data_IF_649787404801
#
_entry.id   IF_649787404801
#
_cell.length_a   1.000
_cell.length_b   1.000
_cell.length_c   1.000
_cell.angle_alpha   90.00
_cell.angle_beta   90.00
_cell.angle_gamma   90.00
#
_symmetry.space_group_name_H-M   'P 1'
#
loop_
_entity.id
_entity.type
_entity.pdbx_description
1 polymer ?
#
# COMPACT_ATOMS: atom_id res chain seq x y z
N UNK A 1 -10.41 -48.56 -23.28
CA UNK A 1 -9.76 -48.96 -22.17
C UNK A 1 -10.42 -50.18 -21.33
N UNK A 2 -11.40 -50.69 -20.66
CA UNK A 2 -12.21 -51.82 -20.58
C UNK A 2 -11.64 -52.96 -20.95
N UNK A 3 -10.90 -53.41 -21.85
CA UNK A 3 -10.48 -54.59 -22.70
C UNK A 3 -8.90 -54.46 -22.20
N UNK A 4 -8.10 -53.55 -22.71
CA UNK A 4 -6.48 -53.67 -21.97
C UNK A 4 -6.46 -53.63 -20.58
N UNK A 5 -7.18 -52.78 -20.00
CA UNK A 5 -7.48 -53.31 -18.04
C UNK A 5 -7.70 -54.46 -17.91
N UNK A 6 -8.76 -55.24 -18.65
CA UNK A 6 -8.95 -56.35 -18.03
C UNK A 6 -7.97 -57.26 -18.75
N UNK A 7 -7.16 -57.10 -19.91
CA UNK A 7 -5.87 -58.18 -19.68
C UNK A 7 -4.86 -57.76 -19.10
N UNK A 8 -4.57 -57.04 -18.10
CA UNK A 8 -3.72 -56.68 -17.26
C UNK A 8 -4.14 -56.76 -16.24
N UNK A 9 -5.47 -57.11 -15.58
CA UNK A 9 -5.96 -57.78 -14.19
C UNK A 9 -5.93 -58.99 -14.71
N UNK A 10 -6.32 -59.81 -15.82
CA UNK A 10 -5.82 -61.16 -15.86
C UNK A 10 -4.23 -61.85 -15.92
N UNK A 11 -3.45 -60.82 -15.70
CA UNK A 11 -1.65 -61.09 -15.23
C UNK A 11 -1.98 -61.07 -13.49
N UNK A 12 -2.71 -59.88 -13.18
CA UNK A 12 -2.52 -60.32 -11.84
C UNK A 12 -3.30 -61.09 -10.87
N UNK A 13 -4.60 -61.32 -11.56
CA UNK A 13 -5.62 -62.33 -10.51
C UNK A 13 -4.51 -63.50 -11.04
N UNK A 14 -3.97 -64.04 -11.62
CA UNK A 14 -3.00 -65.53 -11.90
C UNK A 14 -1.85 -65.22 -11.59
N UNK A 15 -1.47 -64.72 -10.56
CA UNK A 15 -0.47 -64.04 -9.34
C UNK A 15 0.90 -63.65 -10.37
N UNK A 16 0.91 -62.95 -11.69
CA UNK A 16 1.70 -62.18 -12.38
C UNK A 16 2.20 -60.84 -11.30
N UNK A 17 3.70 -60.24 -11.75
CA UNK A 17 4.34 -59.70 -11.32
C UNK A 17 4.46 -58.34 -11.70
N UNK A 18 4.23 -57.17 -11.74
CA UNK A 18 4.49 -56.10 -12.69
C UNK A 18 5.57 -55.67 -14.03
N UNK A 19 6.56 -56.55 -13.15
CA UNK A 19 7.99 -56.85 -13.69
C UNK A 19 7.75 -57.83 -14.89
N UNK A 20 6.78 -58.73 -14.43
CA UNK A 20 6.60 -59.63 -15.82
C UNK A 20 5.49 -59.20 -16.99
N UNK A 21 4.47 -58.48 -16.23
CA UNK A 21 3.70 -57.84 -16.91
C UNK A 21 4.00 -56.72 -18.02
N UNK A 22 4.49 -56.02 -17.75
CA UNK A 22 6.02 -55.22 -18.65
C UNK A 22 6.29 -55.91 -19.90
N UNK A 23 6.94 -56.78 -19.60
CA UNK A 23 8.09 -57.73 -20.36
C UNK A 23 7.33 -58.79 -21.21
N UNK A 24 5.99 -59.18 -20.95
CA UNK A 24 5.44 -60.10 -21.38
C UNK A 24 3.82 -59.75 -22.20
N UNK A 25 3.92 -58.40 -22.06
CA UNK A 25 2.00 -58.36 -22.61
C UNK A 25 1.78 -58.83 -23.02
N UNK A 26 0.61 -59.34 -23.77
CA UNK A 26 0.27 -59.60 -24.81
C UNK A 26 -1.44 -58.69 -24.72
N UNK A 27 -1.59 -57.88 -25.89
CA UNK A 27 -2.87 -56.85 -25.92
C UNK A 27 -3.80 -57.70 -26.09
N UNK A 28 -3.68 -59.19 -26.94
CA UNK A 28 -5.23 -59.80 -27.23
C UNK A 28 -5.01 -60.89 -26.15
N UNK A 29 -4.35 -61.08 -24.82
CA UNK A 29 -4.53 -62.01 -24.24
C UNK A 29 -6.18 -62.47 -23.50
N UNK A 30 -6.62 -61.22 -23.35
CA UNK A 30 -7.90 -61.34 -22.77
C UNK A 30 -9.21 -62.01 -23.80
N UNK A 31 -8.80 -61.47 -25.13
CA UNK A 31 -9.88 -62.27 -26.40
C UNK A 31 -9.59 -63.91 -26.15
N UNK A 32 -8.51 -64.05 -26.48
CA UNK A 32 -7.47 -64.95 -26.54
C UNK A 32 -8.58 -66.43 -25.76
N UNK A 33 -7.87 -65.67 -24.48
CA UNK A 33 -8.88 -66.24 -23.03
C UNK A 33 -10.45 -66.79 -23.34
N UNK A 34 -10.75 -65.78 -23.98
CA UNK A 34 -12.72 -66.00 -24.16
C UNK A 34 -12.67 -67.04 -25.25
N UNK A 35 -12.11 -66.98 -26.70
CA UNK A 35 -11.92 -66.95 -27.98
C UNK A 35 -11.53 -69.08 -28.45
N UNK A 36 -10.96 -68.69 -27.75
CA UNK A 36 -10.28 -69.88 -28.38
C UNK A 36 -10.37 -71.22 -26.98
N UNK A 37 -10.44 -72.37 -27.45
CA UNK A 37 -11.20 -73.71 -26.60
C UNK A 37 -9.70 -74.05 -26.14
N UNK A 38 -8.50 -73.95 -26.57
CA UNK A 38 -7.17 -74.61 -26.04
C UNK A 38 -6.36 -73.98 -24.40
N UNK A 39 -7.25 -73.02 -24.18
CA UNK A 39 -6.75 -72.56 -22.64
C UNK A 39 -7.30 -73.15 -21.68
N UNK A 40 -6.45 -73.38 -20.14
CA UNK A 40 -6.47 -74.03 -19.02
C UNK A 40 -7.90 -73.23 -18.52
N UNK A 41 -8.95 -74.17 -17.76
CA UNK A 41 -9.93 -73.74 -17.49
C UNK A 41 -9.43 -72.77 -15.91
N UNK A 42 -8.88 -72.89 -15.29
CA UNK A 42 -8.42 -72.08 -14.05
C UNK A 42 -7.76 -70.94 -15.08
N UNK A 43 -7.57 -70.50 -15.65
CA UNK A 43 -7.06 -69.59 -16.26
C UNK A 43 -8.54 -68.29 -16.66
N UNK A 44 -9.19 -69.34 -17.23
CA UNK A 44 -10.30 -69.03 -17.80
C UNK A 44 -11.44 -68.25 -16.91
N UNK A 45 -11.53 -69.06 -15.49
CA UNK A 45 -12.14 -68.07 -14.48
C UNK A 45 -11.81 -66.80 -14.47
N UNK A 46 -10.59 -66.32 -14.84
CA UNK A 46 -9.99 -65.31 -13.92
C UNK A 46 -10.95 -64.24 -15.05
N UNK A 47 -11.38 -64.40 -16.20
CA UNK A 47 -11.74 -64.03 -17.20
C UNK A 47 -12.37 -62.59 -17.26
N UNK A 48 -13.62 -63.68 -16.17
CA UNK A 48 -15.07 -63.05 -16.17
C UNK A 48 -14.85 -61.53 -14.62
N UNK A 49 -13.75 -61.72 -13.64
CA UNK A 49 -13.85 -60.43 -12.31
C UNK A 49 -12.54 -59.85 -13.91
N UNK A 50 -11.82 -60.08 -14.38
CA UNK A 50 -11.22 -59.51 -15.11
C UNK A 50 -11.84 -57.97 -16.45
N UNK A 51 -13.09 -58.82 -16.99
CA UNK A 51 -13.53 -57.96 -17.83
C UNK A 51 -14.60 -57.16 -16.92
N UNK A 52 -14.94 -57.62 -15.90
CA UNK A 52 -15.52 -56.62 -14.82
C UNK A 52 -14.56 -55.61 -14.35
N UNK A 53 -13.62 -56.04 -13.62
CA UNK A 53 -12.34 -55.15 -13.26
C UNK A 53 -12.02 -54.06 -14.21
N UNK A 54 -12.20 -54.44 -16.08
CA UNK A 54 -12.22 -53.48 -16.72
C UNK A 54 -13.18 -52.38 -17.46
N UNK A 55 -14.31 -52.86 -16.77
CA UNK A 55 -15.69 -52.18 -17.19
C UNK A 55 -16.05 -51.18 -16.29
N UNK A 56 -15.50 -51.68 -14.84
CA UNK A 56 -15.62 -50.48 -13.76
C UNK A 56 -14.80 -49.74 -13.66
N UNK A 57 -12.69 -49.86 -14.27
CA UNK A 57 -11.93 -49.14 -13.98
C UNK A 57 -12.20 -47.99 -15.43
N UNK A 58 -13.25 -48.53 -16.39
CA UNK A 58 -13.28 -47.74 -17.26
C UNK A 58 -14.38 -46.24 -17.02
N UNK A 59 -15.38 -46.95 -16.18
CA UNK A 59 -16.46 -45.68 -15.94
C UNK A 59 -15.72 -45.11 -14.54
N UNK A 60 -14.96 -45.48 -13.69
CA UNK A 60 -14.07 -44.67 -12.74
C UNK A 60 -13.12 -43.72 -13.28
N UNK A 61 -12.12 -44.50 -14.20
CA UNK A 61 -10.98 -43.11 -14.29
C UNK A 61 -11.14 -41.97 -14.93
N UNK A 62 -12.18 -41.90 -16.03
CA UNK A 62 -12.68 -40.67 -16.59
C UNK A 62 -13.20 -39.97 -15.58
N UNK A 63 -14.78 -40.24 -14.75
CA UNK A 63 -14.83 -39.47 -13.89
C UNK A 63 -14.22 -39.00 -12.69
N UNK A 64 -13.09 -39.41 -12.58
CA UNK A 64 -12.25 -38.89 -11.76
C UNK A 64 -11.27 -37.95 -12.68
N UNK A 65 -10.61 -38.23 -13.98
CA UNK A 65 -9.90 -37.25 -14.39
C UNK A 65 -10.90 -36.41 -14.53
N UNK A 66 -12.14 -36.25 -14.75
CA UNK A 66 -13.02 -34.70 -15.01
C UNK A 66 -13.44 -34.42 -13.99
N UNK A 67 -13.49 -34.82 -12.43
CA UNK A 67 -13.41 -34.16 -11.43
C UNK A 67 -12.27 -33.70 -10.88
N UNK A 68 -10.79 -34.02 -11.38
CA UNK A 68 -9.79 -33.80 -10.98
C UNK A 68 -9.45 -32.30 -11.98
N UNK A 69 -9.62 -32.63 -13.07
CA UNK A 69 -9.82 -31.47 -14.34
C UNK A 69 -11.05 -30.17 -12.90
N UNK A 70 -12.10 -30.43 -13.28
CA UNK A 70 -13.45 -29.57 -12.61
C UNK A 70 -12.92 -28.97 -11.41
N UNK A 71 -11.90 -29.39 -10.20
CA UNK A 71 -11.51 -28.64 -9.45
C UNK A 71 -11.13 -27.48 -9.47
N UNK A 72 -10.27 -26.35 -10.53
CA UNK A 72 -9.66 -25.25 -10.65
C UNK A 72 -11.12 -24.44 -10.65
N UNK A 73 -11.66 -23.84 -9.56
CA UNK A 73 -12.42 -22.88 -9.15
C UNK A 73 -11.80 -21.55 -9.53
N UNK A 74 -12.00 -21.30 -11.34
CA UNK A 74 -11.51 -19.97 -11.92
C UNK A 74 -12.41 -18.81 -10.78
N UNK A 75 -12.09 -17.66 -10.19
CA UNK A 75 -13.26 -16.90 -9.56
C UNK A 75 -13.36 -15.93 -10.94
N UNK A 76 -14.48 -16.00 -11.32
CA UNK A 76 -14.91 -14.81 -12.42
C UNK A 76 -14.67 -13.25 -12.21
N UNK A 77 -14.88 -13.03 -10.80
CA UNK A 77 -15.02 -11.88 -10.35
C UNK A 77 -13.98 -11.49 -9.55
N UNK A 78 -12.76 -12.37 -9.54
CA UNK A 78 -11.95 -11.77 -8.79
C UNK A 78 -11.91 -12.70 -7.73
N UNK A 79 -10.71 -13.17 -6.45
CA UNK A 79 -10.23 -14.24 -5.88
C UNK A 79 -10.06 -13.17 -4.41
N UNK A 80 -11.15 -12.60 -4.20
CA UNK A 80 -10.47 -11.05 -3.35
C UNK A 80 -11.07 -12.37 -1.84
N UNK A 81 -10.64 -12.07 -0.54
CA UNK A 81 -10.35 -13.42 0.31
C UNK A 81 -10.06 -12.41 1.44
N UNK A 82 -10.82 -13.10 2.46
CA UNK A 82 -9.94 -12.37 3.80
C UNK A 82 -8.62 -13.04 3.93
N UNK A 83 -7.70 -12.56 4.86
CA UNK A 83 -6.25 -13.17 4.88
C UNK A 83 -6.28 -14.52 5.65
N UNK A 84 -5.64 -15.93 5.72
CA UNK A 84 -5.83 -16.70 6.45
C UNK A 84 -4.23 -16.49 6.93
N UNK A 85 -4.25 -17.18 8.02
CA UNK A 85 -2.13 -17.51 8.91
C UNK A 85 -1.18 -17.80 7.61
N UNK A 86 -1.66 -18.54 6.91
CA UNK A 86 -0.62 -18.64 5.74
C UNK A 86 -0.87 -17.22 4.50
N UNK A 87 -1.41 -16.78 3.87
CA UNK A 87 -1.46 -15.50 3.68
C UNK A 87 -0.53 -14.55 4.05
N UNK A 88 -0.81 -14.69 5.56
CA UNK A 88 0.06 -13.35 5.94
C UNK A 88 1.30 -14.08 6.64
N UNK A 89 1.93 -15.23 6.36
CA UNK A 89 2.96 -15.49 6.47
C UNK A 89 3.80 -15.66 5.19
N UNK A 90 3.29 -16.33 4.01
CA UNK A 90 3.65 -15.69 2.71
C UNK A 90 3.80 -14.24 2.09
N UNK A 91 3.19 -13.40 2.76
CA UNK A 91 2.76 -11.87 3.05
C UNK A 91 4.50 -11.35 2.71
N UNK A 92 5.10 -10.27 2.00
CA UNK A 92 6.23 -9.58 2.17
C UNK A 92 5.53 -8.36 2.22
N UNK A 93 4.29 -7.83 2.68
CA UNK A 93 3.78 -6.76 3.17
C UNK A 93 3.45 -6.51 4.60
N UNK A 94 2.67 -7.34 4.90
CA UNK A 94 2.29 -7.29 6.40
C UNK A 94 2.87 -9.07 7.28
N UNK A 95 3.50 -8.36 8.45
CA UNK A 95 4.20 -9.51 9.06
C UNK A 95 3.95 -9.26 10.98
N UNK A 96 4.03 -10.09 11.54
CA UNK A 96 3.65 -10.36 13.12
C UNK A 96 4.54 -9.25 14.00
N UNK A 97 5.48 -9.02 13.25
CA UNK A 97 6.71 -8.36 14.20
C UNK A 97 7.02 -7.18 13.00
N UNK A 98 7.97 -6.05 14.33
CA UNK A 98 8.46 -5.20 13.70
C UNK A 98 9.57 -5.35 13.44
N UNK A 99 9.47 -5.47 12.12
CA UNK A 99 10.61 -5.78 10.75
C UNK A 99 12.17 -4.21 11.63
N UNK A 100 11.31 -2.71 11.22
CA UNK A 100 12.33 -1.55 11.68
C UNK A 100 11.45 -0.36 12.21
N UNK A 101 12.10 0.32 12.27
CA UNK A 101 11.41 1.48 13.15
C UNK A 101 10.61 2.31 11.88
N UNK A 102 11.06 2.40 10.56
CA UNK A 102 10.00 2.36 9.63
C UNK A 102 8.41 2.22 9.30
N UNK A 103 8.13 0.83 9.68
CA UNK A 103 7.63 0.22 9.84
C UNK A 103 5.91 0.69 10.03
N UNK A 104 4.69 0.36 9.62
CA UNK A 104 3.24 0.98 10.30
C UNK A 104 2.37 0.16 10.80
N UNK A 105 2.06 0.53 11.82
CA UNK A 105 1.29 -0.70 12.22
C UNK A 105 0.34 -0.76 12.02
N UNK A 106 -0.66 -1.34 11.54
CA UNK A 106 -2.12 -1.14 10.94
C UNK A 106 -3.31 -2.43 11.56
N UNK A 107 -2.98 -2.62 13.08
CA UNK A 107 -3.77 -3.84 13.41
C UNK A 107 -2.90 -4.41 14.13
N UNK A 108 -3.85 -5.70 14.40
CA UNK A 108 -3.89 -6.65 15.82
C UNK A 108 -4.43 -7.95 15.16
N UNK A 109 -3.88 -9.50 14.75
CA UNK A 109 -4.37 -10.48 14.99
C UNK A 109 -4.02 -11.59 15.70
N UNK A 110 -4.74 -12.68 15.94
CA UNK A 110 -4.88 -13.29 17.27
C UNK A 110 -3.65 -12.89 18.08
N UNK A 111 -4.12 -11.83 18.52
CA UNK A 111 -3.25 -11.26 19.65
C UNK A 111 -1.76 -10.94 19.90
N UNK A 112 -1.32 -10.59 18.04
CA UNK A 112 -0.59 -10.56 17.44
C UNK A 112 -0.34 -9.09 16.81
N UNK A 113 0.41 -8.19 16.96
CA UNK A 113 0.31 -6.60 16.40
C UNK A 113 0.79 -6.94 14.82
N UNK A 114 0.06 -6.23 13.86
CA UNK A 114 0.46 -6.59 11.98
C UNK A 114 1.22 -4.99 11.89
N UNK A 115 2.57 -5.12 11.04
CA UNK A 115 2.96 -4.33 10.64
C UNK A 115 2.95 -4.30 9.26
N UNK A 116 3.25 -3.29 8.88
CA UNK A 116 2.71 -3.01 6.93
C UNK A 116 4.46 -2.54 7.06
N UNK A 117 5.20 -3.41 6.05
CA UNK A 117 6.58 -2.97 5.98
C UNK A 117 7.34 -2.53 4.44
N UNK A 118 5.60 -2.41 3.80
CA UNK A 118 6.47 -2.57 2.39
C UNK A 118 6.63 -0.27 2.27
N UNK A 119 6.97 0.04 1.14
CA UNK A 119 7.78 1.36 1.36
C UNK A 119 6.15 2.24 0.43
N UNK A 120 5.05 1.36 0.29
CA UNK A 120 3.94 2.46 -0.58
C UNK A 120 2.96 3.07 0.37
N UNK A 121 2.12 3.79 0.14
CA UNK A 121 1.34 4.75 0.33
C UNK A 121 0.55 3.85 1.36
N UNK A 122 -0.03 4.38 2.49
CA UNK A 122 -1.29 3.16 3.24
C UNK A 122 -2.26 4.55 3.68
N UNK A 123 -3.56 4.37 3.11
CA UNK A 123 -4.72 5.00 2.91
C UNK A 123 -5.79 4.24 3.99
N UNK A 124 -6.65 4.94 5.21
CA UNK A 124 -7.25 4.32 6.27
C UNK A 124 -8.97 4.83 5.74
N UNK A 125 -9.58 4.19 5.16
CA UNK A 125 -11.00 4.26 5.19
C UNK A 125 -11.79 4.17 6.38
N UNK A 126 -11.82 5.44 7.02
CA UNK A 126 -12.91 5.17 8.24
C UNK A 126 -14.19 6.24 8.42
N UNK A 127 -15.24 6.08 9.09
CA UNK A 127 -16.03 6.88 8.91
C UNK A 127 -15.56 7.61 10.39
N UNK A 128 -16.87 8.69 10.43
CA UNK A 128 -16.71 9.65 11.40
C UNK A 128 -16.96 9.01 12.90
N UNK A 129 -16.55 9.42 13.66
CA UNK A 129 -16.05 8.71 15.31
C UNK A 129 -16.14 7.18 15.09
N UNK A 130 -15.40 6.60 14.26
CA UNK A 130 -15.24 5.16 13.84
C UNK A 130 -13.44 4.92 14.81
N UNK A 131 -13.17 5.92 15.66
CA UNK A 131 -11.58 5.90 16.12
C UNK A 131 -10.25 5.76 15.38
N UNK A 132 -10.59 6.17 13.98
CA UNK A 132 -9.32 6.03 13.19
C UNK A 132 -7.92 6.56 13.92
N UNK A 133 -8.60 8.25 14.86
CA UNK A 133 -7.17 8.71 15.85
C UNK A 133 -6.70 7.58 16.83
N UNK A 134 -7.82 6.89 17.93
CA UNK A 134 -7.23 6.30 18.59
C UNK A 134 -6.95 4.41 18.27
N UNK A 135 -7.16 4.29 16.99
CA UNK A 135 -6.83 3.40 16.65
C UNK A 135 -5.54 2.72 15.46
N UNK A 136 -4.83 3.93 15.00
CA UNK A 136 -4.26 3.80 14.15
C UNK A 136 -2.94 5.11 14.69
N UNK A 137 -3.66 6.20 14.24
CA UNK A 137 -2.77 7.23 14.67
C UNK A 137 -2.05 7.63 16.00
N UNK A 138 -2.92 7.51 17.20
CA UNK A 138 -2.19 7.58 18.34
C UNK A 138 -1.28 6.12 18.26
N UNK A 139 -1.79 4.91 17.92
CA UNK A 139 -0.21 3.81 18.09
C UNK A 139 0.71 4.36 17.63
N UNK A 140 0.58 4.52 15.65
CA UNK A 140 1.92 4.94 15.65
C UNK A 140 2.40 6.35 15.87
N UNK A 141 2.17 7.27 16.40
CA UNK A 141 2.75 8.25 17.00
C UNK A 141 4.20 7.23 18.52
N UNK A 142 3.16 6.49 18.97
CA UNK A 142 3.47 6.46 20.25
C UNK A 142 5.22 5.05 19.72
N UNK A 143 5.23 4.49 18.71
CA UNK A 143 5.96 3.42 18.25
C UNK A 143 7.12 3.81 17.55
N UNK A 144 6.76 4.77 16.35
CA UNK A 144 7.04 5.67 15.34
C UNK A 144 8.40 6.15 15.86
N UNK A 145 9.73 6.12 15.88
CA UNK A 145 11.05 6.42 15.94
C UNK A 145 11.50 7.58 15.05
N UNK A 146 11.00 7.37 13.77
CA UNK A 146 11.62 8.48 12.73
C UNK A 146 11.00 9.53 12.61
N UNK A 147 10.45 10.68 12.21
CA UNK A 147 10.24 12.16 12.46
C UNK A 147 8.96 11.93 11.13
N UNK A 148 7.53 12.56 12.03
CA UNK A 148 6.28 12.39 11.51
C UNK A 148 5.50 14.17 11.62
N UNK A 149 4.83 14.47 10.66
CA UNK A 149 4.12 15.42 10.74
C UNK A 149 2.20 15.44 10.65
N UNK A 150 2.19 15.38 11.64
CA UNK A 150 0.15 15.02 11.69
C UNK A 150 -0.68 15.97 11.92
N UNK A 151 -1.68 16.06 11.03
CA UNK A 151 -2.40 17.14 11.03
C UNK A 151 -3.88 16.85 12.19
N UNK A 152 -3.82 17.50 13.53
CA UNK A 152 -4.69 16.90 14.01
C UNK A 152 -5.47 18.25 14.59
N UNK A 153 -6.64 18.23 13.88
CA UNK A 153 -7.66 19.65 13.88
C UNK A 153 -8.35 19.90 15.56
N UNK A 154 -8.46 18.44 16.18
CA UNK A 154 -8.88 18.03 17.78
C UNK A 154 -7.67 18.20 18.66
N UNK A 155 -6.57 18.05 18.31
CA UNK A 155 -5.37 18.18 19.29
C UNK A 155 -5.07 16.78 19.68
N UNK A 156 -6.07 15.49 19.59
CA UNK A 156 -5.93 14.60 20.78
C UNK A 156 -4.83 14.08 20.40
N UNK A 157 -4.02 13.68 19.20
CA UNK A 157 -2.82 13.18 18.93
C UNK A 157 -1.34 13.67 19.82
N UNK A 158 -1.55 15.01 19.92
CA UNK A 158 -0.37 15.57 20.08
C UNK A 158 -0.50 15.86 21.48
N UNK A 159 -1.80 15.71 22.38
CA UNK A 159 -2.09 16.25 23.69
C UNK A 159 -1.06 14.33 24.67
N UNK A 160 -1.88 13.36 23.46
CA UNK A 160 -1.43 12.34 24.22
C UNK A 160 0.02 11.96 23.96
N UNK A 161 0.39 11.96 23.17
CA UNK A 161 1.40 11.07 22.30
C UNK A 161 3.05 11.97 22.93
N UNK A 162 2.63 13.64 22.52
CA UNK A 162 3.82 14.77 22.66
C UNK A 162 4.87 14.20 23.49
N UNK A 163 4.71 13.70 24.68
CA UNK A 163 5.42 13.84 25.94
C UNK A 163 6.36 13.04 25.88
N UNK A 164 5.76 11.09 25.36
CA UNK A 164 6.29 9.88 25.37
C UNK A 164 7.20 10.15 23.93
N UNK A 165 6.57 10.85 22.60
CA UNK A 165 7.39 11.02 21.42
C UNK A 165 8.83 11.88 21.93
N UNK A 166 9.17 12.85 22.95
CA UNK A 166 9.94 13.69 23.65
C UNK A 166 10.72 12.71 24.48
N UNK A 167 10.17 12.48 25.56
CA UNK A 167 10.76 11.76 26.74
C UNK A 167 11.36 10.30 26.49
N UNK A 168 10.75 9.33 25.83
CA UNK A 168 10.95 8.32 25.27
C UNK A 168 11.43 7.97 23.96
N UNK A 169 11.00 8.48 23.13
CA UNK A 169 11.83 8.59 21.78
C UNK A 169 13.12 9.75 21.51
N UNK A 170 13.04 10.32 22.36
CA UNK A 170 13.66 11.37 21.68
C UNK A 170 13.88 12.23 20.74
N UNK A 171 12.31 12.53 20.31
CA UNK A 171 12.05 13.47 18.98
C UNK A 171 11.82 14.62 19.63
N UNK A 172 12.16 15.25 18.66
CA UNK A 172 11.96 17.32 18.89
C UNK A 172 10.40 17.23 18.45
N UNK A 173 9.88 17.60 19.57
CA UNK A 173 7.93 17.90 19.25
C UNK A 173 7.71 19.76 19.17
N UNK A 174 7.44 19.75 17.92
CA UNK A 174 6.42 21.02 17.77
C UNK A 174 5.12 20.79 17.41
N UNK A 175 4.64 22.08 18.26
CA UNK A 175 3.43 22.06 17.70
C UNK A 175 3.10 23.61 16.88
N UNK A 176 2.40 23.39 15.40
CA UNK A 176 1.93 24.82 14.77
C UNK A 176 0.15 24.85 15.05
N UNK A 177 -0.33 25.62 15.78
CA UNK A 177 -1.87 26.09 15.62
C UNK A 177 -1.96 27.89 16.14
N UNK A 178 -1.74 28.41 14.69
CA UNK A 178 -1.85 29.72 15.21
C UNK A 178 -3.09 30.62 16.07
N UNK A 179 -3.83 29.72 16.68
CA UNK A 179 -4.94 29.90 17.64
C UNK A 179 -4.50 29.79 18.95
N UNK A 180 -3.34 29.08 19.69
CA UNK A 180 -3.00 28.58 21.01
C UNK A 180 -1.53 29.27 21.18
N UNK A 181 -2.18 29.50 22.41
CA UNK A 181 -0.74 30.17 23.11
C UNK A 181 0.27 29.54 22.63
N UNK A 182 0.10 27.37 22.96
CA UNK A 182 1.45 27.08 22.98
C UNK A 182 1.72 26.67 21.89
N UNK A 183 1.54 27.47 20.78
CA UNK A 183 1.94 27.05 19.27
C UNK A 183 3.13 27.44 19.46
N UNK A 184 4.53 26.40 18.68
CA UNK A 184 5.97 26.99 17.99
C UNK A 184 5.77 28.06 16.67
N UNK A 185 6.63 28.94 16.98
CA UNK A 185 6.62 29.74 15.83
C UNK A 185 6.93 29.01 14.67
N UNK A 186 6.78 29.48 13.20
CA UNK A 186 7.08 28.86 12.25
C UNK A 186 7.04 30.02 11.07
N UNK A 187 7.86 30.44 10.78
CA UNK A 187 8.16 31.02 9.50
C UNK A 187 8.80 30.20 8.41
N UNK A 188 7.76 30.27 7.11
CA UNK A 188 8.01 29.46 5.60
C UNK A 188 8.83 30.08 4.88
N UNK A 189 9.33 31.08 5.10
CA UNK A 189 10.36 31.86 4.05
C UNK A 189 11.90 31.62 4.64
N UNK A 190 11.99 30.83 6.07
CA UNK A 190 13.37 30.95 6.89
C UNK A 190 14.47 30.51 5.82
N UNK A 191 13.51 29.18 5.03
CA UNK A 191 14.71 28.36 3.92
C UNK A 191 15.13 28.76 2.88
N UNK A 192 14.25 30.20 2.96
CA UNK A 192 14.25 30.73 1.33
C UNK A 192 15.49 32.05 1.12
N UNK A 193 16.62 31.64 0.54
CA UNK A 193 17.50 32.33 -0.31
C UNK A 193 17.39 33.33 -1.15
N UNK A 194 16.84 34.38 -1.67
CA UNK A 194 17.10 34.66 -2.86
C UNK A 194 18.68 35.16 -3.30
N UNK A 195 19.41 34.84 -2.66
CA UNK A 195 21.08 35.13 -3.39
C UNK A 195 21.15 33.93 -3.92
N UNK A 196 20.80 32.13 -3.55
CA UNK A 196 21.25 31.22 -4.52
C UNK A 196 20.59 30.69 -5.32
N UNK A 197 20.68 30.21 -6.28
CA UNK A 197 20.41 29.61 -7.44
C UNK A 197 18.82 28.76 -7.46
N UNK A 198 18.67 28.65 -6.38
CA UNK A 198 17.32 27.51 -5.93
C UNK A 198 16.35 28.93 -5.37
N UNK A 199 16.61 29.63 -5.17
CA UNK A 199 15.90 30.87 -4.18
C UNK A 199 14.89 31.34 -4.85
N UNK A 200 14.27 31.59 -6.11
CA UNK A 200 13.44 32.08 -6.63
C UNK A 200 13.03 31.22 -7.06
N UNK A 201 13.05 29.89 -7.15
CA UNK A 201 12.14 28.75 -7.38
C UNK A 201 11.81 28.22 -6.08
N UNK A 202 12.46 28.75 -4.99
CA UNK A 202 11.90 27.43 -3.92
C UNK A 202 10.54 28.76 -3.39
N UNK A 203 10.88 30.51 -3.23
CA UNK A 203 9.84 31.40 -3.34
C UNK A 203 8.53 30.83 -4.26
N UNK A 204 9.15 30.36 -5.55
CA UNK A 204 7.79 30.67 -6.32
C UNK A 204 6.72 28.97 -5.85
N UNK A 205 7.44 27.82 -5.23
CA UNK A 205 6.50 27.11 -4.89
C UNK A 205 5.94 27.38 -3.75
N UNK A 206 6.68 28.25 -2.82
CA UNK A 206 5.96 28.68 -1.77
C UNK A 206 4.46 29.79 -2.18
N UNK A 207 4.69 30.36 -3.27
CA UNK A 207 3.88 31.31 -3.58
C UNK A 207 2.37 30.48 -4.15
N UNK A 208 2.99 29.00 -4.91
CA UNK A 208 1.41 28.66 -5.56
C UNK A 208 1.32 27.23 -4.20
N UNK A 209 1.82 27.10 -3.39
CA UNK A 209 0.99 26.94 -1.45
C UNK A 209 0.11 28.07 -1.54
N UNK A 210 0.29 29.05 -1.39
CA UNK A 210 -0.23 29.85 -0.51
C UNK A 210 -1.32 30.65 -1.62
N UNK A 211 -1.35 30.94 -2.95
CA UNK A 211 -2.17 31.62 -4.27
C UNK A 211 -2.24 30.23 -4.96
N UNK A 212 -2.86 29.10 -4.45
CA UNK A 212 -2.87 28.34 -5.69
C UNK A 212 -3.81 27.71 -6.79
N UNK A 213 -3.58 28.14 -7.96
CA UNK A 213 -3.63 28.52 -9.05
C UNK A 213 -4.52 26.77 -10.07
N UNK A 214 -3.87 25.82 -9.71
CA UNK A 214 -3.24 24.77 -10.43
C UNK A 214 -4.94 23.87 -10.03
N UNK A 215 -5.58 23.90 -11.23
CA UNK A 215 -7.20 22.76 -11.77
C UNK A 215 -7.64 24.07 -11.46
N UNK A 216 -8.21 24.95 -11.50
CA UNK A 216 -8.79 26.17 -11.52
C UNK A 216 -8.51 26.93 -12.85
N UNK A 217 -10.04 27.11 -13.27
CA UNK A 217 -10.55 27.70 -14.24
C UNK A 217 -11.39 29.00 -14.22
N UNK A 218 -10.72 29.91 -15.07
CA UNK A 218 -11.70 31.51 -14.95
C UNK A 218 -11.09 32.27 -14.26
N UNK A 219 -11.51 33.14 -13.50
CA UNK A 219 -11.46 34.27 -13.37
C UNK A 219 -10.68 34.26 -11.52
N UNK A 220 -11.08 32.94 -11.39
CA UNK A 220 -10.27 32.50 -9.61
C UNK A 220 -8.46 32.17 -9.91
N UNK A 221 -8.74 31.18 -10.75
CA UNK A 221 -7.46 31.08 -11.72
C UNK A 221 -6.27 32.29 -12.09
N UNK A 222 -6.99 33.42 -13.17
CA UNK A 222 -6.74 34.80 -12.99
C UNK A 222 -6.07 35.73 -11.81
N UNK A 223 -7.07 35.31 -11.07
CA UNK A 223 -6.86 36.62 -9.64
C UNK A 223 -5.86 36.01 -9.02
N UNK A 224 -5.92 34.75 -8.34
CA UNK A 224 -4.54 34.09 -7.66
C UNK A 224 -3.06 34.18 -8.53
N UNK A 225 -3.22 34.07 -9.50
CA UNK A 225 -1.66 34.42 -10.27
C UNK A 225 -1.69 35.52 -10.08
N UNK A 226 -2.61 36.42 -10.75
CA UNK A 226 -2.18 38.18 -10.33
C UNK A 226 -1.36 38.66 -8.89
N UNK A 227 -2.17 37.67 -7.87
CA UNK A 227 -2.12 37.95 -6.37
C UNK A 227 -0.67 36.46 -5.85
N UNK A 228 -0.08 36.08 -6.64
CA UNK A 228 0.99 35.66 -6.00
C UNK A 228 2.25 36.63 -7.01
N UNK A 229 1.81 36.53 -8.14
CA UNK A 229 2.52 37.74 -8.94
C UNK A 229 3.41 39.03 -8.07
N UNK A 230 2.37 39.48 -7.46
CA UNK A 230 2.08 40.70 -7.22
C UNK A 230 2.70 40.61 -5.70
N UNK A 231 2.64 39.47 -4.84
CA UNK A 231 3.31 39.26 -3.18
C UNK A 231 4.91 38.63 -3.75
N UNK A 232 5.16 38.01 -4.96
CA UNK A 232 6.27 37.54 -5.12
C UNK A 232 7.40 39.10 -5.47
N UNK A 233 6.98 40.33 -5.93
CA UNK A 233 7.23 41.39 -6.20
C UNK A 233 7.46 42.48 -4.88
N UNK A 234 6.70 41.86 -3.97
CA UNK A 234 6.85 42.76 -2.46
C UNK A 234 8.33 41.40 -2.36
N UNK A 235 7.85 40.45 -1.63
CA UNK A 235 8.47 39.30 -1.11
C UNK A 235 10.01 39.48 -1.56
N UNK A 236 10.64 39.83 -2.98
CA UNK A 236 12.01 40.17 -3.51
C UNK A 236 12.20 41.35 -2.86
N UNK A 237 11.32 42.44 -2.96
CA UNK A 237 11.69 44.13 -2.54
C UNK A 237 12.16 44.47 -1.22
N UNK A 238 11.33 43.68 -0.47
CA UNK A 238 11.35 43.21 1.27
C UNK A 238 13.11 42.50 1.25
N UNK A 239 13.18 41.39 0.74
CA UNK A 239 14.89 40.66 0.67
C UNK A 239 15.58 41.47 0.55
N UNK A 240 15.41 42.49 -0.60
CA UNK A 240 16.28 43.65 -1.54
C UNK A 240 16.45 44.45 -0.26
N UNK A 241 15.73 45.04 0.57
CA UNK A 241 15.92 46.37 1.62
C UNK A 241 16.61 45.39 2.63
N UNK A 242 15.86 44.27 3.30
CA UNK A 242 17.21 43.63 4.34
C UNK A 242 18.04 43.73 3.86
N UNK A 243 19.09 43.05 2.32
CA UNK A 243 20.34 42.75 2.42
C UNK A 243 20.92 44.23 1.65
N UNK A 244 20.37 44.58 0.61
CA UNK A 244 20.94 45.65 0.08
C UNK A 244 20.89 46.99 0.28
N UNK A 245 19.74 47.71 0.69
CA UNK A 245 19.55 48.64 1.13
C UNK A 245 18.46 49.11 2.41
N UNK A 246 19.20 48.71 3.28
CA UNK A 246 18.23 48.69 4.94
C UNK A 246 17.75 50.21 5.14
N UNK A 247 17.95 51.61 4.58
CA UNK A 247 17.61 52.33 4.84
C UNK A 247 15.80 52.11 4.72
N UNK A 248 15.46 51.38 3.89
CA UNK A 248 13.59 51.52 3.72
C UNK A 248 13.29 50.66 4.61
N UNK A 249 13.64 50.03 5.93
CA UNK A 249 13.04 49.47 6.67
C UNK A 249 12.74 50.49 7.42
N UNK A 250 14.28 51.18 8.18
CA UNK A 250 13.31 52.14 9.03
C UNK A 250 11.75 53.70 8.10
N UNK A 251 12.11 53.33 7.14
CA UNK A 251 11.07 54.62 6.26
C UNK A 251 9.71 54.02 5.82
N UNK A 252 9.85 52.36 5.77
CA UNK A 252 8.41 51.71 5.80
C UNK A 252 8.12 51.27 7.28
N UNK A 253 9.26 51.48 8.43
CA UNK A 253 9.01 50.92 9.30
C UNK A 253 8.91 49.22 9.94
N UNK A 254 9.67 48.64 8.66
CA UNK A 254 9.48 47.33 8.42
C UNK A 254 10.67 46.28 9.50
N UNK A 255 10.33 44.93 10.12
CA UNK A 255 11.16 44.76 11.05
C UNK A 255 12.24 43.76 9.52
N UNK A 256 13.67 43.56 10.19
CA UNK A 256 14.52 43.24 9.37
C UNK A 256 14.11 41.97 8.96
N UNK A 257 13.37 40.90 8.96
CA UNK A 257 12.79 39.75 8.92
C UNK A 257 12.30 39.45 7.58
N UNK A 258 12.71 38.37 7.09
CA UNK A 258 12.27 37.66 5.78
C UNK A 258 11.59 36.71 5.71
N UNK A 259 10.07 37.37 6.22
CA UNK A 259 8.95 36.70 6.70
C UNK A 259 7.31 37.17 5.86
N UNK A 260 6.61 36.38 6.03
CA UNK A 260 5.63 36.67 5.43
C UNK A 260 4.72 37.82 6.16
N UNK A 261 4.55 38.19 7.46
CA UNK A 261 4.15 39.22 8.61
C UNK A 261 5.09 40.48 7.76
N UNK A 262 6.41 40.45 7.63
CA UNK A 262 6.89 41.12 7.12
C UNK A 262 6.66 41.55 5.45
N UNK A 263 6.45 40.74 5.02
CA UNK A 263 6.02 41.40 3.54
C UNK A 263 4.17 41.89 3.67
N UNK A 264 3.61 41.64 4.75
CA UNK A 264 2.37 41.92 4.61
C UNK A 264 2.58 43.53 4.92
N UNK A 265 3.65 43.74 6.09
CA UNK A 265 3.43 44.79 6.72
C UNK A 265 4.57 45.97 6.02
N UNK A 266 4.99 45.19 4.83
CA UNK A 266 5.78 46.19 3.34
C UNK A 266 4.39 46.29 2.73
N UNK A 267 3.58 45.65 2.35
CA UNK A 267 2.21 46.13 1.54
C UNK A 267 1.16 46.75 2.29
N UNK A 268 1.43 47.28 3.77
CA UNK A 268 0.51 48.03 4.78
C UNK A 268 0.96 49.07 4.46
N UNK A 269 1.97 49.33 5.01
CA UNK A 269 2.67 51.16 4.59
C UNK A 269 3.45 51.26 3.71
N UNK A 270 3.37 50.57 2.65
CA UNK A 270 3.43 50.99 1.17
C UNK A 270 2.73 52.04 0.90
N UNK A 271 2.43 53.38 0.81
CA UNK A 271 1.65 54.42 0.51
C UNK A 271 1.01 53.94 -0.87
N UNK A 272 -0.63 54.00 -0.28
CA UNK A 272 -1.52 53.85 -1.71
C UNK A 272 -2.14 54.70 -2.05
N UNK A 273 -2.34 55.45 -1.70
CA UNK A 273 -3.27 56.94 -1.79
C UNK A 273 -2.33 58.12 -1.44
N UNK A 274 -1.68 58.21 -2.97
CA UNK A 274 -1.46 59.71 -3.26
C UNK A 274 -2.04 60.45 -3.26
N UNK A 275 -2.51 61.33 -1.97
CA UNK A 275 -3.58 62.27 -1.56
C UNK A 275 -4.19 62.56 -2.95
N UNK A 276 -5.44 62.13 -3.07
CA UNK A 276 -6.30 63.23 -4.54
C UNK A 276 -6.80 63.71 -3.53
N UNK A 277 -5.60 64.80 -3.22
CA UNK A 277 -6.42 67.00 -3.42
C UNK A 277 -6.66 66.56 -5.13
#
# INVERSE_FOLDING_TARGET
MTYYTGSVAVYFLNGKTPLYIWKNFDSMLLWRIITESNIRTDIRLTAIPSLLSGMVSSLIVPVFIIWQLNKTDVALYGDAKFASDNDLRKSKLLKWEKENDTDILVGAYKGKYLWYTAPDFVSLGAGTRAGKGAAIGIPNLLVRKHSLIALDPKQELWKITSKVREKLLGNKVYLLDPFNSKTHQFNPLFYIDLKEESGAKDLLKLIEILFPSYGLTGAEAHFNNLAGQYWTGLAKLLHFFINYDPSWLGEFGLKPVFSIGSVVDLYSNIDREADTQ
#
